data_IF_236730197104
#
_entry.id   IF_236730197104
#
_cell.length_a   1.000
_cell.length_b   1.000
_cell.length_c   1.000
_cell.angle_alpha   90.00
_cell.angle_beta   90.00
_cell.angle_gamma   90.00
#
_symmetry.space_group_name_H-M   'P 1'
#
loop_
_entity.id
_entity.type
_entity.pdbx_description
1 polymer ?
#
# COMPACT_ATOMS: atom_id res chain seq x y z
N UNK A 1 16.68 -15.38 7.07
CA UNK A 1 16.56 -14.44 5.76
C UNK A 1 15.19 -13.70 5.69
N UNK A 2 14.20 -14.31 5.81
CA UNK A 2 13.17 -13.97 5.79
C UNK A 2 12.99 -12.85 6.31
N UNK A 3 12.86 -12.01 7.18
CA UNK A 3 13.07 -10.60 7.64
C UNK A 3 13.78 -9.47 7.04
N UNK A 4 15.21 -10.12 6.48
CA UNK A 4 15.75 -9.43 6.22
C UNK A 4 15.05 -9.13 4.32
N UNK A 5 14.53 -9.84 3.64
CA UNK A 5 14.05 -9.45 2.32
C UNK A 5 12.34 -8.79 2.65
N UNK A 6 12.19 -9.35 3.72
CA UNK A 6 10.23 -8.50 4.29
C UNK A 6 11.10 -7.40 4.03
N UNK A 7 12.15 -6.73 4.76
CA UNK A 7 12.48 -5.32 5.51
C UNK A 7 13.04 -4.76 4.36
N UNK A 8 13.62 -5.10 3.03
CA UNK A 8 14.07 -4.48 1.63
C UNK A 8 12.34 -4.51 0.89
N UNK A 9 11.42 -5.16 0.99
CA UNK A 9 10.31 -5.47 -0.01
C UNK A 9 9.58 -4.22 0.27
N UNK A 10 9.71 -3.86 2.38
CA UNK A 10 9.19 -2.65 2.73
C UNK A 10 9.70 -1.48 2.64
N UNK A 11 11.04 -1.10 2.64
CA UNK A 11 11.34 -0.12 1.99
C UNK A 11 11.33 0.23 0.87
N UNK A 12 11.65 -0.91 -0.03
CA UNK A 12 11.24 -0.49 -1.12
C UNK A 12 10.36 0.12 -2.05
N UNK A 13 9.36 -0.50 -1.46
CA UNK A 13 7.88 -0.56 -1.99
C UNK A 13 7.65 0.81 -1.29
N UNK A 14 7.98 1.21 -0.03
CA UNK A 14 7.29 2.21 0.62
C UNK A 14 7.79 3.77 -0.52
N UNK A 15 9.29 3.41 -0.90
CA UNK A 15 9.80 4.59 -1.05
C UNK A 15 9.33 4.57 -2.42
N UNK A 16 9.36 3.91 -3.56
CA UNK A 16 8.94 3.63 -4.97
C UNK A 16 7.31 3.93 -4.78
N UNK A 17 6.37 4.04 -3.93
CA UNK A 17 5.17 4.44 -3.87
C UNK A 17 4.75 5.87 -3.38
N UNK A 18 5.86 6.26 -2.64
CA UNK A 18 5.91 7.24 -2.44
C UNK A 18 6.48 8.39 -3.37
N UNK A 19 7.42 8.00 -3.85
CA UNK A 19 7.67 8.81 -5.50
C UNK A 19 7.29 8.69 -6.23
N UNK A 20 5.82 7.77 -6.64
CA UNK A 20 4.57 7.67 -7.33
C UNK A 20 3.94 8.87 -7.12
N UNK A 21 3.39 8.58 -5.75
CA UNK A 21 2.32 9.34 -5.32
C UNK A 21 2.65 10.77 -5.07
N UNK A 22 3.92 11.13 -4.94
CA UNK A 22 4.43 12.58 -5.20
C UNK A 22 4.88 13.23 -6.53
N UNK A 23 5.01 12.39 -7.39
CA UNK A 23 5.41 12.70 -8.67
C UNK A 23 4.32 12.34 -10.16
N UNK A 24 3.38 11.91 -9.40
CA UNK A 24 2.81 11.15 -10.74
C UNK A 24 1.08 11.84 -9.75
N UNK A 25 0.22 12.58 -10.49
CA UNK A 25 -1.10 12.82 -9.98
C UNK A 25 -2.35 11.96 -10.50
N UNK A 26 -1.59 10.58 -9.29
CA UNK A 26 -3.02 9.30 -9.26
C UNK A 26 -3.67 9.77 -8.68
N UNK A 27 -4.66 10.17 -9.36
CA UNK A 27 -6.11 9.85 -8.18
C UNK A 27 -6.48 8.73 -8.99
N UNK A 28 -7.16 8.16 -8.03
CA UNK A 28 -8.27 7.54 -8.73
C UNK A 28 -9.28 7.78 -8.53
N UNK A 29 -9.89 8.64 -9.07
CA UNK A 29 -10.91 9.41 -9.22
C UNK A 29 -12.55 9.17 -9.78
N UNK A 30 -13.07 8.41 -8.61
CA UNK A 30 -14.40 8.20 -8.95
C UNK A 30 -15.41 9.25 -8.33
N UNK A 31 -16.33 9.87 -8.80
CA UNK A 31 -17.10 10.98 -8.20
C UNK A 31 -17.58 11.06 -6.96
N UNK A 32 -17.77 9.72 -6.06
CA UNK A 32 -18.07 9.47 -5.05
C UNK A 32 -17.31 9.08 -4.17
N UNK A 33 -15.90 8.41 -4.23
CA UNK A 33 -15.52 7.53 -3.86
C UNK A 33 -13.87 8.02 -3.81
N UNK A 34 -12.95 8.37 -2.70
CA UNK A 34 -11.55 8.54 -2.50
C UNK A 34 -11.05 7.20 -2.02
N UNK A 35 -10.80 6.23 -2.63
CA UNK A 35 -10.32 5.25 -2.21
C UNK A 35 -8.25 5.50 -2.14
N UNK A 36 -8.39 4.85 -1.32
CA UNK A 36 -6.75 5.60 -0.70
C UNK A 36 -5.80 4.14 -0.72
N UNK A 37 -4.45 3.98 -1.79
CA UNK A 37 -4.02 3.30 -1.77
C UNK A 37 -3.71 1.93 -0.40
N UNK A 38 -3.34 2.47 0.42
CA UNK A 38 -3.41 1.62 2.00
C UNK A 38 -4.61 0.51 1.78
N UNK A 39 -5.85 1.40 1.20
CA UNK A 39 -7.21 0.58 1.34
C UNK A 39 -7.11 -0.81 0.54
N UNK A 40 -6.94 -0.33 -0.28
CA UNK A 40 -6.26 -1.63 -1.76
C UNK A 40 -5.08 -2.56 -0.96
N UNK A 41 -3.91 -2.25 -0.49
CA UNK A 41 -3.05 -2.76 0.53
C UNK A 41 -3.73 -3.58 1.28
N UNK A 42 -4.32 -3.25 2.06
CA UNK A 42 -5.24 -3.47 2.97
C UNK A 42 -5.62 -5.04 2.57
N UNK A 43 -7.09 -4.63 1.35
CA UNK A 43 -7.77 -5.49 0.97
C UNK A 43 -6.87 -6.67 0.23
N UNK A 44 -5.86 -6.31 -0.48
CA UNK A 44 -4.96 -7.41 -0.94
C UNK A 44 -4.38 -8.50 -0.54
N UNK A 45 -4.28 -7.99 0.91
CA UNK A 45 -3.82 -8.85 1.86
C UNK A 45 -4.69 -10.18 2.20
N UNK A 46 -5.89 -9.94 2.31
CA UNK A 46 -6.79 -10.77 2.81
C UNK A 46 -6.78 -11.79 1.64
N UNK A 47 -6.62 -11.93 0.44
CA UNK A 47 -6.52 -13.24 -0.30
C UNK A 47 -4.85 -14.01 0.05
N UNK A 48 -4.13 -13.35 0.00
CA UNK A 48 -2.66 -13.79 0.74
C UNK A 48 -2.73 -14.18 1.64
N UNK A 49 -3.57 -13.90 2.78
CA UNK A 49 -3.78 -14.67 3.95
C UNK A 49 -4.70 -15.61 3.71
N UNK A 50 -5.56 -15.79 2.95
CA UNK A 50 -6.34 -16.62 3.07
C UNK A 50 -5.88 -17.69 2.22
N UNK A 51 -4.70 -17.60 0.62
CA UNK A 51 -4.37 -18.49 0.57
C UNK A 51 -2.78 -19.26 1.08
N UNK A 52 -2.58 -18.78 2.32
CA UNK A 52 -1.25 -19.00 3.11
C UNK A 52 0.06 -18.40 2.21
N UNK A 53 -0.16 -17.22 1.43
CA UNK A 53 1.29 -16.86 0.63
C UNK A 53 2.22 -16.83 1.59
N UNK A 54 3.73 -17.29 2.21
CA UNK A 54 4.39 -17.03 2.86
C UNK A 54 5.35 -16.03 2.22
N UNK A 55 5.79 -15.77 0.98
CA UNK A 55 6.62 -14.46 0.55
C UNK A 55 7.29 -13.56 1.27
N UNK A 56 7.91 -13.24 1.77
CA UNK A 56 8.24 -12.42 2.76
C UNK A 56 8.70 -11.00 2.30
N UNK A 57 8.74 -11.29 1.04
CA UNK A 57 9.36 -10.06 -0.08
C UNK A 57 7.74 -9.20 -0.20
N UNK A 58 6.87 -10.05 -0.39
CA UNK A 58 5.17 -9.54 -1.18
C UNK A 58 4.52 -9.24 0.32
N UNK A 59 5.15 -9.57 1.42
CA UNK A 59 4.41 -9.26 2.35
C UNK A 59 5.13 -7.87 2.62
N UNK A 60 6.24 -7.96 2.52
CA UNK A 60 7.34 -6.58 3.06
C UNK A 60 6.62 -5.36 2.17
N UNK A 61 6.67 -5.71 0.86
CA UNK A 61 6.35 -4.67 -0.36
C UNK A 61 4.61 -4.40 -0.33
N UNK A 62 3.88 -5.23 0.05
CA UNK A 62 2.42 -5.01 0.00
C UNK A 62 2.17 -3.45 1.55
N UNK A 63 3.14 -4.44 2.65
CA UNK A 63 3.02 -3.14 4.18
C UNK A 63 3.87 -2.05 3.70
N UNK A 64 4.32 -1.77 3.24
CA UNK A 64 5.19 -0.66 2.67
C UNK A 64 4.21 0.31 1.84
N UNK A 65 3.77 -0.78 0.97
CA UNK A 65 2.38 0.44 0.26
C UNK A 65 1.18 1.30 0.87
N UNK A 66 0.95 0.12 2.01
CA UNK A 66 -0.13 0.36 3.01
C UNK A 66 0.60 1.64 3.78
N UNK A 67 1.72 1.51 4.60
CA UNK A 67 2.43 2.04 5.39
C UNK A 67 2.31 3.57 4.59
N UNK A 68 2.75 4.05 3.43
CA UNK A 68 3.15 5.13 2.98
C UNK A 68 1.53 6.00 2.81
N UNK A 69 0.67 4.96 2.24
CA UNK A 69 -1.30 6.01 2.53
C UNK A 69 -1.54 5.93 3.69
N UNK A 70 -1.38 5.31 4.59
CA UNK A 70 -1.39 5.72 6.26
C UNK A 70 -0.75 6.66 6.44
N UNK A 71 0.58 7.14 6.35
CA UNK A 71 1.28 8.46 6.68
C UNK A 71 0.58 9.76 6.33
N UNK A 72 -0.24 9.74 4.95
CA UNK A 72 -0.74 11.07 4.64
C UNK A 72 -1.93 11.27 5.34
N UNK A 73 -2.03 12.71 4.94
CA UNK A 73 -2.92 13.42 6.74
C UNK A 73 -4.50 13.64 6.16
N UNK A 74 -4.82 13.47 4.72
CA UNK A 74 -6.00 13.16 4.68
C UNK A 74 -6.64 11.70 4.03
N UNK A 75 -7.44 11.15 5.51
CA UNK A 75 -7.97 10.12 4.91
C UNK A 75 -9.71 10.05 4.74
N UNK A 76 -10.51 11.47 4.01
CA UNK A 76 -11.61 11.20 3.86
C UNK A 76 -11.94 10.31 2.53
N UNK A 77 -12.59 9.78 2.78
CA UNK A 77 -13.39 8.73 1.84
C UNK A 77 -14.24 9.12 1.26
N UNK A 78 -14.62 10.34 1.33
CA UNK A 78 -16.05 11.28 0.90
C UNK A 78 -15.64 11.89 0.41
N UNK A 79 -16.46 12.12 -0.86
CA UNK A 79 -16.01 14.24 -0.81
C UNK A 79 -17.37 14.59 -0.40
N UNK A 80 -17.45 15.65 0.16
CA UNK A 80 -18.02 16.66 0.61
C UNK A 80 -18.57 17.27 -0.61
#
# INVERSE_FOLDING_TARGET
MDFAYYSLGLVIAYAVVRWLTENIKFHIRNDVLWVHHWIIAFVSMLPLLYFEVQHPFIWGAITGVALEGLGRKNWSIRRK
#
